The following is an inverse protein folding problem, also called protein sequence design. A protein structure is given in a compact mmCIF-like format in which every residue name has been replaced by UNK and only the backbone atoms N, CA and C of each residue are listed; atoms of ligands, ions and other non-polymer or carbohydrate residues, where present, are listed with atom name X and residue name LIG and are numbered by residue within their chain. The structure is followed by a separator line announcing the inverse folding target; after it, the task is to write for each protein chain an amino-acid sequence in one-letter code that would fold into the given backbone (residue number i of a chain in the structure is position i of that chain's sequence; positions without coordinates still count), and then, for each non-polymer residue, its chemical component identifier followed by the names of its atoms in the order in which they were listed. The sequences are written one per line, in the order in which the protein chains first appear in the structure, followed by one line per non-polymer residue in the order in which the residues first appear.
data_IF_149432060069
#
_entry.id   IF_149432060069
#
_cell.length_a   1.000
_cell.length_b   1.000
_cell.length_c   1.000
_cell.angle_alpha   90.00
_cell.angle_beta   90.00
_cell.angle_gamma   90.00
#
_symmetry.space_group_name_H-M   'P 1'
#
loop_
_entity.id
_entity.type
_entity.pdbx_description
1 polymer ?
#
# COMPACT_ATOMS: atom_id res chain seq x y z
N UNK A 1 -0.99 7.79 40.25
CA UNK A 1 0.30 7.28 39.34
C UNK A 1 -0.20 6.43 38.32
N UNK A 2 -0.02 5.44 38.64
CA UNK A 2 -0.84 4.14 37.69
C UNK A 2 -1.38 5.39 36.99
N UNK A 3 -2.65 5.93 37.35
CA UNK A 3 -2.99 6.94 36.04
C UNK A 3 -2.27 7.62 35.07
N UNK A 4 -0.95 8.03 35.75
CA UNK A 4 -0.02 8.63 35.06
C UNK A 4 0.39 7.76 34.22
N UNK A 5 0.63 6.62 34.41
CA UNK A 5 1.33 5.26 33.54
C UNK A 5 0.00 5.23 32.45
N UNK A 6 -0.87 5.13 33.15
CA UNK A 6 -2.39 4.68 31.92
C UNK A 6 -2.29 5.50 31.07
N UNK A 7 -1.97 6.43 31.65
CA UNK A 7 -2.25 8.22 31.00
C UNK A 7 -1.33 7.56 29.43
N UNK A 8 -0.14 7.38 29.92
CA UNK A 8 1.22 7.35 28.82
C UNK A 8 0.93 6.12 28.02
N UNK A 9 0.68 5.10 28.72
CA UNK A 9 0.36 4.32 27.51
C UNK A 9 -0.91 3.99 26.91
N UNK A 10 -1.72 4.81 26.86
CA UNK A 10 -3.07 5.21 26.11
C UNK A 10 -2.36 6.43 25.37
N UNK A 11 -1.66 7.25 25.84
CA UNK A 11 -1.19 8.81 24.84
C UNK A 11 -0.52 7.69 24.15
N UNK A 12 -0.04 6.82 24.30
CA UNK A 12 1.55 6.37 22.96
C UNK A 12 1.07 5.30 22.07
N UNK A 13 0.09 4.73 22.75
CA UNK A 13 -1.10 3.89 21.95
C UNK A 13 -1.74 4.63 21.01
N UNK A 14 -2.07 6.00 21.21
CA UNK A 14 -3.41 6.52 20.69
C UNK A 14 -1.81 7.58 19.44
N UNK A 15 -0.68 7.69 20.03
CA UNK A 15 -0.07 8.84 19.23
C UNK A 15 0.58 7.32 17.99
N UNK A 16 0.75 6.48 18.22
CA UNK A 16 1.06 5.51 17.24
C UNK A 16 -0.32 5.17 16.52
N UNK A 17 -1.68 4.93 16.77
CA UNK A 17 -2.73 5.04 15.97
C UNK A 17 -2.73 6.50 15.22
N UNK A 18 -2.32 7.34 15.82
CA UNK A 18 -2.42 8.90 14.57
C UNK A 18 -1.77 8.30 14.05
N UNK A 19 -0.25 8.42 14.24
CA UNK A 19 1.06 8.06 13.04
C UNK A 19 0.58 7.00 12.03
N UNK A 20 -0.28 5.62 12.39
CA UNK A 20 -1.08 4.97 11.77
C UNK A 20 -1.49 5.37 10.53
N UNK A 21 -2.84 6.24 11.32
CA UNK A 21 -3.67 6.96 10.86
C UNK A 21 -3.24 7.89 9.62
N UNK A 22 -2.48 8.56 10.20
CA UNK A 22 -1.59 9.90 9.16
C UNK A 22 -1.23 8.91 8.23
N UNK A 23 -0.24 7.79 8.24
CA UNK A 23 0.22 7.23 7.09
C UNK A 23 -0.69 6.00 6.84
N UNK A 24 -1.80 5.69 7.65
CA UNK A 24 -2.80 5.19 6.36
C UNK A 24 -3.86 5.49 6.01
N UNK A 25 -3.57 6.95 5.07
CA UNK A 25 -4.50 7.51 4.26
C UNK A 25 -5.03 5.45 3.48
N UNK A 26 -6.19 5.63 3.48
CA UNK A 26 -6.55 4.49 2.95
C UNK A 26 -6.09 4.04 1.32
N UNK A 27 -5.89 3.06 1.14
CA UNK A 27 -5.57 2.87 -0.04
C UNK A 27 -6.29 3.03 -1.57
N UNK A 28 -7.70 2.94 -1.27
CA UNK A 28 -8.54 3.92 -2.12
C UNK A 28 -8.33 5.27 -2.55
N UNK A 29 -8.18 5.92 -1.25
CA UNK A 29 -8.09 7.49 -1.16
C UNK A 29 -6.42 7.98 -2.08
N UNK A 30 -5.80 7.18 -1.66
CA UNK A 30 -4.37 7.33 -2.67
C UNK A 30 -4.55 6.76 -3.94
N UNK A 31 -5.40 5.69 -4.38
CA UNK A 31 -5.64 5.93 -5.63
C UNK A 31 -6.67 6.71 -6.06
N UNK A 32 -7.06 7.33 -5.08
CA UNK A 32 -8.16 8.42 -6.41
C UNK A 32 -7.28 9.68 -6.38
N UNK A 33 -6.42 9.87 -5.26
CA UNK A 33 -5.42 10.77 -5.55
C UNK A 33 -4.33 10.87 -6.64
N UNK A 34 -3.82 9.57 -6.91
CA UNK A 34 -3.50 9.30 -8.29
C UNK A 34 -3.62 9.59 -8.94
N UNK A 35 -4.74 9.10 -9.49
CA UNK A 35 -6.20 9.27 -10.43
C UNK A 35 -6.11 10.83 -10.79
N UNK A 36 -6.16 11.43 -9.78
CA UNK A 36 -6.61 12.94 -10.03
C UNK A 36 -5.11 13.83 -10.41
N UNK A 37 -3.76 12.68 -10.28
CA UNK A 37 -2.36 13.52 -10.30
C UNK A 37 -1.48 13.70 -9.64
N UNK A 38 -1.97 13.53 -8.58
CA UNK A 38 -0.90 13.18 -7.24
C UNK A 38 -0.35 12.18 -7.19
N UNK A 39 1.14 12.97 -7.95
CA UNK A 39 1.92 11.83 -7.81
C UNK A 39 2.67 11.22 -6.29
N UNK A 40 2.59 11.82 -5.24
CA UNK A 40 2.94 11.45 -4.03
C UNK A 40 2.03 10.63 -3.65
N UNK A 41 1.03 10.71 -3.63
CA UNK A 41 -0.27 9.58 -3.31
C UNK A 41 0.25 8.44 -4.19
N UNK A 42 0.16 8.53 -5.32
CA UNK A 42 1.32 7.01 -6.03
C UNK A 42 2.13 6.05 -5.18
N UNK A 43 3.65 7.32 -4.74
CA UNK A 43 4.94 7.24 -4.62
C UNK A 43 4.46 6.02 -3.24
N UNK A 44 3.44 6.70 -1.86
CA UNK A 44 3.48 6.19 -1.36
C UNK A 44 2.29 4.89 -1.44
N UNK A 45 1.56 4.15 -2.28
CA UNK A 45 1.08 3.32 -2.60
C UNK A 45 1.86 2.14 -3.00
N UNK A 46 2.92 2.92 -4.01
CA UNK A 46 3.91 1.66 -4.28
C UNK A 46 4.70 1.38 -2.67
N UNK A 47 5.12 2.73 -2.04
CA UNK A 47 5.43 2.16 -0.96
C UNK A 47 5.21 0.81 -0.01
N UNK A 48 3.54 0.98 -0.22
CA UNK A 48 2.96 0.18 0.85
C UNK A 48 3.17 -1.40 0.48
N UNK A 49 3.37 -1.59 -1.11
CA UNK A 49 2.88 -3.23 -1.42
C UNK A 49 4.61 -3.30 -2.15
N UNK A 50 5.33 -2.17 -1.76
CA UNK A 50 6.39 -3.01 -3.22
C UNK A 50 7.43 -4.59 -2.93
N UNK A 51 7.30 -4.13 -1.69
CA UNK A 51 8.20 -5.33 -0.82
C UNK A 51 7.16 -6.71 -1.10
N UNK A 52 6.01 -6.29 -0.45
CA UNK A 52 4.84 -7.50 -0.64
C UNK A 52 4.97 -8.73 -1.96
N UNK A 53 4.74 -7.17 -3.05
CA UNK A 53 4.45 -8.21 -4.39
C UNK A 53 6.14 -8.48 -4.83
N UNK A 54 7.43 -7.56 -4.04
CA UNK A 54 8.24 -8.25 -4.91
C UNK A 54 8.26 -9.53 -4.27
N UNK A 55 8.17 -10.11 -3.06
CA UNK A 55 8.29 -10.95 -2.47
C UNK A 55 7.41 -11.97 -2.79
N UNK A 56 6.04 -12.17 -3.05
CA UNK A 56 5.49 -12.90 -3.75
C UNK A 56 5.64 -13.61 -5.14
N UNK A 57 6.25 -12.10 -6.11
CA UNK A 57 6.75 -12.93 -7.18
C UNK A 57 7.80 -13.75 -7.37
N UNK A 58 8.69 -13.55 -6.34
CA UNK A 58 9.87 -14.02 -5.96
C UNK A 58 9.47 -15.69 -5.26
N UNK A 59 8.61 -16.11 -4.91
CA UNK A 59 8.04 -16.83 -4.38
C UNK A 59 8.04 -17.96 -5.82
N UNK A 60 6.97 -17.33 -6.73
CA UNK A 60 6.46 -17.84 -7.70
C UNK A 60 7.76 -18.50 -8.60
N UNK A 61 8.88 -17.14 -8.90
CA UNK A 61 9.62 -17.49 -10.03
C UNK A 61 10.86 -17.51 -9.36
N UNK A 62 11.16 -17.69 -7.83
CA UNK A 62 12.61 -18.18 -7.93
C UNK A 62 13.38 -16.99 -8.76
N UNK A 63 13.56 -15.49 -8.88
CA UNK A 63 14.06 -15.09 -9.53
C UNK A 63 14.03 -13.78 -8.97
N UNK A 64 14.58 -13.21 -8.29
CA UNK A 64 14.95 -11.56 -7.68
C UNK A 64 15.02 -10.66 -8.93
N UNK A 65 15.83 -10.60 -9.25
CA UNK A 65 15.63 -9.85 -10.24
C UNK A 65 14.52 -9.42 -11.34
N UNK A 66 14.25 -10.73 -11.22
CA UNK A 66 13.17 -10.91 -12.39
C UNK A 66 11.86 -10.12 -11.34
N UNK A 67 11.75 -10.65 -10.60
CA UNK A 67 10.69 -10.71 -9.76
C UNK A 67 10.61 -8.56 -9.23
N UNK A 68 11.68 -7.85 -9.13
CA UNK A 68 11.68 -6.64 -8.97
C UNK A 68 11.07 -5.72 -10.33
N UNK A 69 11.60 -6.23 -11.80
CA UNK A 69 11.26 -5.73 -12.26
C UNK A 69 9.68 -6.21 -12.81
N UNK A 70 9.04 -7.17 -12.20
CA UNK A 70 7.75 -7.71 -12.68
C UNK A 70 6.74 -6.81 -11.25
N UNK A 71 7.32 -6.35 -10.54
CA UNK A 71 6.53 -5.73 -9.35
C UNK A 71 6.73 -4.73 -9.97
N UNK A 72 7.69 -3.79 -10.80
CA UNK A 72 7.55 -2.36 -11.19
C UNK A 72 6.35 -2.25 -12.23
N UNK A 73 6.76 -3.34 -12.64
CA UNK A 73 5.29 -3.86 -14.44
C UNK A 73 4.16 -3.97 -13.49
N UNK A 74 3.88 -4.23 -12.24
CA UNK A 74 2.75 -4.40 -12.13
C UNK A 74 2.14 -3.16 -11.34
N UNK A 75 3.43 -2.24 -10.81
CA UNK A 75 2.98 -0.70 -10.12
C UNK A 75 2.20 0.09 -10.95
N UNK A 76 3.05 -0.24 -12.90
CA UNK A 76 2.68 0.55 -14.12
C UNK A 76 1.53 0.47 -14.59
N UNK A 77 0.89 -1.21 -14.30
CA UNK A 77 -0.59 -1.13 -14.92
C UNK A 77 -1.43 -0.49 -13.42
N UNK A 78 -0.81 -0.63 -12.19
CA UNK A 78 -1.90 0.03 -11.28
C UNK A 78 -2.28 1.46 -12.09
N UNK A 79 -1.31 1.93 -12.19
CA UNK A 79 -1.26 3.72 -12.59
C UNK A 79 -2.04 3.63 -13.80
N UNK A 80 -1.75 2.88 -14.73
CA UNK A 80 -2.21 3.19 -16.00
C UNK A 80 -3.76 2.77 -15.73
N UNK A 81 -4.49 1.67 -14.33
CA UNK A 81 -5.61 1.25 -15.00
C UNK A 81 -6.31 2.10 -13.51
N UNK A 82 -5.99 3.12 -13.12
CA UNK A 82 -6.31 3.53 -12.22
C UNK A 82 -7.90 4.26 -11.68
N UNK A 83 -7.86 4.51 -13.35
CA UNK A 83 -9.35 5.19 -13.62
C UNK A 83 -10.66 3.71 -13.63
N UNK A 84 -10.03 2.58 -14.07
CA UNK A 84 -11.31 1.50 -14.21
C UNK A 84 -11.33 0.50 -12.46
N UNK A 85 -10.31 1.40 -11.61
CA UNK A 85 -10.43 0.81 -10.82
C UNK A 85 -12.07 0.84 -9.85
N UNK A 86 -12.80 -0.78 -9.13
CA UNK A 86 -14.29 -0.34 -8.68
C UNK A 86 -13.57 -0.92 -6.99
N UNK A 87 -13.90 0.59 -6.16
CA UNK A 87 -14.06 0.09 -4.81
C UNK A 87 -14.79 -0.67 -4.25
N UNK A 88 -15.14 -1.52 -4.85
CA UNK A 88 -16.13 -2.73 -5.04
C UNK A 88 -15.34 -3.94 -4.16
N UNK A 89 -14.11 -4.04 -4.15
CA UNK A 89 -13.27 -5.22 -3.73
C UNK A 89 -11.89 -4.20 -3.18
N UNK A 90 -11.34 -4.86 -2.44
CA UNK A 90 -9.97 -4.37 -1.54
C UNK A 90 -8.78 -3.53 -2.23
N UNK A 91 -8.18 -2.95 -2.17
CA UNK A 91 -7.16 -2.58 -3.37
C UNK A 91 -6.10 -3.45 -3.06
N UNK A 92 -5.77 -4.62 -1.63
CA UNK A 92 -4.80 -5.43 -1.65
C UNK A 92 -5.55 -6.81 -2.67
N UNK A 93 -6.48 -6.94 -3.06
CA UNK A 93 -7.22 -7.97 -3.96
C UNK A 93 -6.94 -7.34 -5.21
N UNK A 94 -7.19 -6.34 -5.65
CA UNK A 94 -6.84 -5.96 -7.08
C UNK A 94 -5.34 -5.89 -7.17
N UNK A 95 -4.50 -5.47 -6.26
CA UNK A 95 -2.95 -5.76 -6.49
C UNK A 95 -2.34 -6.83 -6.80
N UNK A 96 -2.73 -7.64 -6.13
CA UNK A 96 -1.97 -9.29 -6.63
C UNK A 96 -3.06 -10.03 -7.60
N UNK A 97 -3.80 -9.62 -8.16
CA UNK A 97 -4.22 -9.68 -9.01
C UNK A 97 -3.52 -9.54 -10.51
N UNK A 98 -3.38 -8.22 -10.46
CA UNK A 98 -2.66 -7.27 -11.42
C UNK A 98 -1.32 -8.17 -11.52
N UNK A 99 -0.50 -8.63 -10.31
CA UNK A 99 0.46 -8.88 -10.33
C UNK A 99 0.64 -10.44 -10.96
N UNK A 100 -0.44 -11.44 -10.31
CA UNK A 100 -0.57 -12.85 -10.92
C UNK A 100 -0.98 -12.72 -12.50
N UNK A 101 -1.96 -11.70 -13.52
CA UNK A 101 -1.77 -11.71 -14.63
C UNK A 101 -0.60 -11.26 -15.18
#
# INVERSE_FOLDING_TARGET
MNTLTTIDEVGFAHALQQETLEDTTSDHALLEATRTGDQDAFAELVGRYRNQITSYIYRMTNDYDGAVDLAQETFVRVYRAADRYQRSYAFSTYIYRIATN
#
